data_IF_241488351402
#
_entry.id   IF_241488351402
#
_cell.length_a   1.000
_cell.length_b   1.000
_cell.length_c   1.000
_cell.angle_alpha   90.00
_cell.angle_beta   90.00
_cell.angle_gamma   90.00
#
_symmetry.space_group_name_H-M   'P 1'
#
loop_
_entity.id
_entity.type
_entity.pdbx_description
1 polymer ?
#
# COMPACT_ATOMS: atom_id res chain seq x y z
N UNK A 1 16.82 3.28 10.54
CA UNK A 1 15.78 2.15 9.10
C UNK A 1 14.87 2.08 9.50
N UNK A 2 13.72 0.83 9.02
CA UNK A 2 12.81 0.98 9.02
C UNK A 2 12.27 -0.64 8.51
N UNK A 3 11.21 -1.46 9.19
CA UNK A 3 10.87 -2.85 9.45
C UNK A 3 11.13 -3.32 7.92
N UNK A 4 10.13 -2.60 7.12
CA UNK A 4 10.65 -2.72 5.79
C UNK A 4 12.10 -2.80 5.11
N UNK A 5 12.61 -1.78 5.75
CA UNK A 5 14.30 -1.82 5.14
C UNK A 5 14.90 -3.29 5.91
N UNK A 6 14.79 -3.54 7.19
CA UNK A 6 14.97 -5.20 7.73
C UNK A 6 14.74 -6.05 6.94
N UNK A 7 13.76 -6.77 6.34
CA UNK A 7 13.31 -7.14 5.48
C UNK A 7 13.93 -7.11 3.85
N UNK A 8 13.70 -6.04 3.36
CA UNK A 8 14.43 -6.31 2.21
C UNK A 8 16.10 -6.76 2.71
N UNK A 9 16.93 -6.31 3.60
CA UNK A 9 18.13 -7.10 4.00
C UNK A 9 18.13 -8.04 4.20
N UNK A 10 17.39 -8.86 5.22
CA UNK A 10 16.82 -10.29 5.03
C UNK A 10 16.89 -11.03 3.99
N UNK A 11 16.29 -10.54 2.75
CA UNK A 11 15.85 -10.69 1.89
C UNK A 11 17.41 -10.89 0.81
N UNK A 12 18.24 -9.55 1.10
CA UNK A 12 18.92 -9.94 0.39
C UNK A 12 20.67 -10.29 0.70
N UNK A 13 20.09 -11.25 2.06
CA UNK A 13 20.97 -12.07 2.60
C UNK A 13 20.55 -13.54 2.36
N UNK A 14 19.45 -13.52 0.95
CA UNK A 14 18.74 -14.38 0.90
C UNK A 14 18.32 -15.47 2.40
N UNK A 15 17.94 -14.74 3.70
CA UNK A 15 16.57 -14.80 4.58
C UNK A 15 15.27 -15.08 3.85
N UNK A 16 14.63 -15.71 4.20
CA UNK A 16 13.21 -16.04 4.35
C UNK A 16 12.91 -15.71 5.54
N UNK A 17 12.00 -15.02 5.47
CA UNK A 17 11.19 -14.41 6.75
C UNK A 17 9.86 -14.39 7.00
N UNK A 18 8.79 -15.63 7.65
CA UNK A 18 7.91 -15.35 7.83
C UNK A 18 6.98 -15.45 9.12
N UNK A 19 5.44 -15.67 9.94
CA UNK A 19 5.20 -16.00 10.72
C UNK A 19 4.78 -17.44 10.83
N UNK A 20 4.82 -16.73 12.44
CA UNK A 20 4.04 -18.40 13.48
C UNK A 20 3.51 -17.96 14.12
N UNK A 21 2.25 -17.52 14.24
CA UNK A 21 1.56 -16.78 15.61
C UNK A 21 1.88 -15.41 15.86
N UNK A 22 2.72 -15.35 16.69
CA UNK A 22 3.59 -14.21 17.26
C UNK A 22 4.84 -14.38 17.03
N UNK A 23 5.50 -15.72 16.55
CA UNK A 23 7.42 -15.48 16.14
C UNK A 23 7.42 -15.04 14.65
N UNK A 24 8.90 -14.41 14.55
CA UNK A 24 9.44 -14.40 13.35
C UNK A 24 10.18 -15.99 12.93
N UNK A 25 9.82 -16.84 11.86
CA UNK A 25 10.77 -17.63 11.81
C UNK A 25 11.78 -17.10 10.49
N UNK A 26 12.85 -17.57 10.94
CA UNK A 26 13.87 -17.46 9.97
C UNK A 26 14.62 -18.52 9.09
N UNK A 27 14.39 -18.69 7.73
CA UNK A 27 14.99 -20.12 7.23
C UNK A 27 16.08 -19.11 6.17
N UNK A 28 17.01 -19.53 6.47
CA UNK A 28 18.65 -19.84 5.07
C UNK A 28 19.52 -20.43 5.38
N UNK A 29 20.24 -20.51 4.08
CA UNK A 29 21.21 -21.64 3.89
C UNK A 29 22.52 -21.73 5.11
N UNK A 30 22.88 -20.81 5.88
CA UNK A 30 24.01 -20.42 6.77
C UNK A 30 22.77 -19.34 7.86
N UNK A 31 23.46 -19.39 9.10
CA UNK A 31 23.31 -18.55 10.07
C UNK A 31 23.40 -16.89 9.93
N UNK A 32 22.47 -16.32 10.19
CA UNK A 32 22.01 -15.15 9.94
C UNK A 32 23.80 -14.64 10.54
N UNK A 33 23.83 -13.02 9.73
CA UNK A 33 25.28 -12.21 10.53
C UNK A 33 24.61 -11.39 11.66
N UNK A 34 25.10 -11.25 12.41
CA UNK A 34 24.68 -10.47 14.26
C UNK A 34 23.14 -9.19 13.70
N UNK A 35 24.40 -8.62 12.80
CA UNK A 35 23.77 -7.19 12.29
C UNK A 35 22.34 -7.69 11.44
N UNK A 36 22.00 -8.37 10.54
CA UNK A 36 20.73 -8.76 9.99
C UNK A 36 19.91 -9.49 11.46
N UNK A 37 20.42 -10.24 11.99
CA UNK A 37 19.08 -10.33 13.29
C UNK A 37 19.08 -9.23 13.93
N UNK A 38 20.17 -8.73 14.57
CA UNK A 38 19.42 -7.87 15.49
C UNK A 38 18.79 -6.51 14.97
N UNK A 39 18.83 -6.23 13.62
CA UNK A 39 18.33 -5.66 13.09
C UNK A 39 16.53 -6.33 12.94
N UNK A 40 16.39 -7.37 12.39
CA UNK A 40 15.16 -7.89 12.14
C UNK A 40 14.56 -8.31 13.88
N UNK A 41 14.98 -8.35 14.88
CA UNK A 41 15.10 -8.44 16.31
C UNK A 41 14.37 -7.28 16.78
N UNK A 42 14.91 -5.70 16.58
CA UNK A 42 14.82 -4.48 16.43
C UNK A 42 13.43 -4.16 16.11
N UNK A 43 13.48 -4.40 15.29
CA UNK A 43 11.97 -4.22 14.27
C UNK A 43 10.93 -5.41 14.67
N UNK A 44 10.56 -6.32 15.13
CA UNK A 44 10.17 -7.49 15.56
C UNK A 44 8.42 -7.48 15.59
N UNK A 45 8.26 -6.39 16.18
CA UNK A 45 6.51 -6.02 16.41
C UNK A 45 5.97 -5.72 14.96
N UNK A 46 6.76 -4.67 14.32
CA UNK A 46 6.66 -3.56 13.20
C UNK A 46 6.89 -4.67 11.48
N UNK A 47 7.64 -5.22 11.96
CA UNK A 47 8.23 -6.59 10.77
C UNK A 47 6.12 -7.73 10.92
N UNK A 48 6.12 -8.12 12.12
CA UNK A 48 4.53 -9.09 12.44
C UNK A 48 3.58 -8.40 11.53
N UNK A 49 3.58 -6.78 11.83
CA UNK A 49 2.28 -6.36 11.47
C UNK A 49 2.86 -6.01 10.12
N UNK A 50 3.68 -5.47 9.20
CA UNK A 50 4.24 -6.07 7.79
C UNK A 50 3.58 -7.29 7.02
N UNK A 51 4.19 -8.11 7.80
CA UNK A 51 3.91 -9.80 7.49
C UNK A 51 2.52 -10.24 7.17
N UNK A 52 1.69 -9.60 8.10
CA UNK A 52 0.43 -10.15 8.49
C UNK A 52 -0.55 -9.62 7.40
N UNK A 53 -1.33 -10.51 6.65
CA UNK A 53 -2.01 -9.81 5.43
C UNK A 53 -3.57 -8.95 6.00
N UNK A 54 -3.49 -8.02 5.58
CA UNK A 54 -5.01 -7.29 5.37
C UNK A 54 -6.50 -8.55 5.01
N UNK A 55 -7.06 -7.37 5.41
CA UNK A 55 -8.50 -7.90 4.83
C UNK A 55 -8.77 -8.06 3.21
N UNK A 56 -7.61 -6.91 2.35
CA UNK A 56 -7.16 -7.09 0.92
C UNK A 56 -6.42 -8.27 0.95
N UNK A 57 -6.24 -8.92 1.48
CA UNK A 57 -5.57 -10.44 1.66
C UNK A 57 -3.75 -10.19 1.34
N UNK A 58 -3.09 -8.83 1.83
CA UNK A 58 -1.88 -8.78 1.18
C UNK A 58 -1.63 -8.14 2.39
N UNK A 59 -0.21 -8.05 2.65
CA UNK A 59 0.56 -7.79 3.35
C UNK A 59 1.30 -6.63 3.59
N UNK A 60 1.49 -5.58 4.43
CA UNK A 60 2.34 -4.53 4.02
C UNK A 60 3.68 -4.80 3.26
N UNK A 61 4.13 -6.02 3.20
CA UNK A 61 4.90 -6.30 2.32
C UNK A 61 5.11 -6.59 0.68
N UNK A 62 4.08 -6.82 0.39
CA UNK A 62 3.00 -6.98 -0.87
C UNK A 62 2.46 -5.61 -1.07
N UNK A 63 2.85 -4.45 -0.43
CA UNK A 63 2.46 -3.27 -0.49
C UNK A 63 3.62 -2.51 -0.83
N UNK A 64 4.52 -2.81 -0.41
CA UNK A 64 5.83 -2.14 -0.32
C UNK A 64 6.69 -2.63 -2.00
N UNK A 65 6.78 -4.01 -2.00
CA UNK A 65 7.10 -4.66 -2.92
C UNK A 65 6.31 -3.92 -4.43
N UNK A 66 5.33 -4.01 -4.44
CA UNK A 66 4.40 -3.42 -5.35
C UNK A 66 4.92 -2.17 -5.78
N UNK A 67 4.90 -1.29 -4.68
CA UNK A 67 5.63 0.24 -4.66
C UNK A 67 6.73 0.27 -5.51
N UNK A 68 7.63 -0.29 -5.12
CA UNK A 68 9.02 -0.58 -5.74
C UNK A 68 8.98 -0.76 -7.08
N UNK A 69 8.64 -2.05 -7.12
CA UNK A 69 8.21 -2.43 -8.62
C UNK A 69 7.59 -1.35 -9.71
N UNK A 70 6.59 -0.57 -9.39
CA UNK A 70 6.22 0.84 -9.99
C UNK A 70 7.25 1.81 -10.19
N UNK A 71 8.06 2.60 -9.10
CA UNK A 71 8.87 3.46 -8.50
C UNK A 71 9.96 2.78 -10.09
N UNK A 72 10.82 1.46 -9.76
CA UNK A 72 11.74 1.24 -10.78
C UNK A 72 10.69 1.28 -11.80
N UNK A 73 10.15 0.67 -12.13
CA UNK A 73 9.57 0.99 -13.30
C UNK A 73 9.40 2.01 -14.55
N UNK A 74 8.78 3.45 -13.47
CA UNK A 74 8.16 4.83 -13.63
C UNK A 74 9.57 5.18 -14.06
N UNK A 75 10.81 4.86 -13.16
CA UNK A 75 11.98 5.03 -13.30
C UNK A 75 13.08 5.24 -14.41
N UNK A 76 13.00 3.85 -14.78
CA UNK A 76 13.77 3.37 -15.81
C UNK A 76 13.41 3.43 -17.17
N UNK A 77 12.05 2.77 -17.22
CA UNK A 77 11.21 2.67 -18.17
C UNK A 77 10.78 4.42 -18.48
N UNK A 78 10.25 4.54 -17.60
CA UNK A 78 9.72 6.36 -17.70
C UNK A 78 10.36 7.45 -18.17
N UNK A 79 11.90 6.97 -17.31
CA UNK A 79 12.90 8.13 -17.10
C UNK A 79 12.32 9.23 -16.41
N UNK A 80 11.50 8.87 -15.57
CA UNK A 80 11.01 9.78 -13.95
C UNK A 80 12.78 9.71 -13.33
N UNK A 81 12.29 10.96 -12.27
CA UNK A 81 13.29 11.23 -11.29
C UNK A 81 13.21 10.35 -10.31
N UNK A 82 13.76 9.86 -9.33
CA UNK A 82 13.41 9.06 -8.17
C UNK A 82 11.91 9.47 -7.49
N UNK A 83 12.00 11.14 -7.45
CA UNK A 83 10.98 11.43 -6.64
C UNK A 83 9.71 11.72 -7.44
N UNK A 84 9.96 11.82 -8.84
CA UNK A 84 8.31 11.61 -9.74
C UNK A 84 8.12 10.02 -9.70
N UNK A 85 9.03 9.23 -10.01
CA UNK A 85 8.55 7.87 -10.23
C UNK A 85 7.86 7.31 -8.32
N UNK A 86 8.55 7.66 -7.72
CA UNK A 86 7.96 7.39 -6.27
C UNK A 86 6.62 7.81 -5.55
N UNK A 87 6.46 8.87 -6.46
CA UNK A 87 4.99 10.08 -6.58
C UNK A 87 4.18 9.15 -7.12
N UNK A 88 4.33 8.60 -8.73
CA UNK A 88 3.55 7.82 -9.28
C UNK A 88 3.58 6.37 -8.77
N UNK A 89 4.29 6.24 -7.75
CA UNK A 89 4.26 4.80 -7.53
C UNK A 89 3.04 4.59 -6.42
N UNK A 90 3.24 5.59 -5.67
CA UNK A 90 1.93 5.99 -4.95
C UNK A 90 0.71 6.12 -5.50
N UNK A 91 0.51 6.59 -6.36
CA UNK A 91 -0.55 6.98 -6.99
C UNK A 91 -1.05 5.63 -7.44
N UNK A 92 -0.33 4.96 -7.96
CA UNK A 92 -0.58 3.37 -8.31
C UNK A 92 -1.27 2.57 -7.49
N UNK A 93 -0.13 2.56 -6.38
CA UNK A 93 -0.81 1.62 -4.35
C UNK A 93 -1.90 2.36 -4.41
N UNK A 94 -2.28 3.41 -4.24
CA UNK A 94 -3.63 4.50 -3.82
C UNK A 94 -4.87 3.47 -4.89
N UNK A 95 -4.45 3.48 -6.42
CA UNK A 95 -5.90 2.39 -7.31
C UNK A 95 -5.89 1.45 -6.55
N UNK A 96 -4.78 0.99 -6.84
CA UNK A 96 -4.66 -0.99 -5.96
C UNK A 96 -5.64 -1.16 -4.61
N UNK A 97 -5.13 0.57 -3.99
CA UNK A 97 -6.40 -0.48 -2.58
C UNK A 97 -7.43 -0.19 -3.25
N UNK A 98 -7.89 1.54 -4.06
CA UNK A 98 -9.44 1.44 -4.32
C UNK A 98 -9.87 0.24 -4.61
N UNK A 99 -9.48 -0.75 -5.87
CA UNK A 99 -10.24 -1.69 -6.08
C UNK A 99 -10.08 -2.93 -5.03
N UNK A 100 -8.74 -3.16 -4.20
CA UNK A 100 -8.87 -4.36 -2.95
C UNK A 100 -9.85 -4.21 -2.18
N UNK A 101 -10.29 -2.93 -1.92
CA UNK A 101 -11.19 -2.33 -0.34
C UNK A 101 -12.23 -1.95 -1.26
N UNK A 102 -13.09 -2.67 -2.25
CA UNK A 102 -14.60 -2.07 -2.27
C UNK A 102 -15.59 -2.04 -1.19
N UNK A 103 -16.27 -1.02 -1.84
CA UNK A 103 -17.22 -0.40 -1.09
C UNK A 103 -18.44 -1.36 -1.61
N UNK A 104 -19.71 -2.17 -1.01
CA UNK A 104 -21.04 -2.48 -1.54
C UNK A 104 -22.30 -1.57 -1.13
N UNK A 105 -23.27 -0.70 -2.17
CA UNK A 105 -24.28 -0.18 -1.55
C UNK A 105 -25.27 -1.23 -1.97
N UNK A 106 -26.64 -1.16 -1.40
CA UNK A 106 -27.58 -1.48 -1.60
C UNK A 106 -27.77 -1.29 -2.67
N UNK A 107 -28.71 -2.16 -3.76
CA UNK A 107 -29.36 -1.44 -5.10
C UNK A 107 -30.00 -0.27 -4.64
N UNK A 108 -30.21 0.59 -5.37
CA UNK A 108 -30.84 2.01 -5.73
C UNK A 108 -30.16 2.62 -4.80
N UNK A 109 -29.49 2.75 -3.39
CA UNK A 109 -29.38 3.76 -2.71
C UNK A 109 -28.24 3.85 -2.98
N UNK A 110 -27.53 5.32 -2.82
CA UNK A 110 -26.56 6.34 -3.04
C UNK A 110 -25.58 6.11 -1.57
N UNK A 111 -24.36 4.97 -1.79
CA UNK A 111 -23.00 4.59 -1.04
C UNK A 111 -22.60 6.19 -0.33
N UNK A 112 -22.78 7.20 -0.56
CA UNK A 112 -22.20 8.77 -0.33
C UNK A 112 -23.14 9.32 0.75
N UNK A 113 -24.67 9.60 0.05
CA UNK A 113 -25.76 10.33 1.04
C UNK A 113 -26.83 9.47 1.93
N UNK A 114 -26.76 7.89 1.32
CA UNK A 114 -27.84 7.08 2.28
C UNK A 114 -29.02 7.18 1.39
N UNK A 115 -29.26 7.96 0.09
CA UNK A 115 -30.15 8.24 -0.49
C UNK A 115 -31.11 7.51 -1.54
N UNK A 116 -32.27 7.29 -2.05
CA UNK A 116 -32.56 6.28 -2.67
C UNK A 116 -33.48 7.26 -3.95
N UNK A 117 -33.20 8.03 -4.28
CA UNK A 117 -33.67 9.45 -5.05
C UNK A 117 -33.04 9.94 -6.45
N UNK A 118 -33.21 10.00 -7.35
CA UNK A 118 -32.22 10.50 -8.58
C UNK A 118 -31.73 9.15 -9.04
N UNK A 119 -31.03 9.93 -10.58
CA UNK A 119 -30.06 8.85 -10.99
C UNK A 119 -28.78 8.14 -10.32
N UNK A 120 -28.63 6.86 -10.22
CA UNK A 120 -27.42 6.83 -9.72
C UNK A 120 -26.64 5.86 -11.08
N UNK A 121 -25.06 6.08 -11.01
CA UNK A 121 -24.18 5.42 -11.47
C UNK A 121 -23.73 4.52 -10.94
N UNK A 122 -22.81 3.82 -11.62
CA UNK A 122 -21.69 2.51 -10.96
C UNK A 122 -20.64 3.44 -10.85
N UNK A 123 -20.35 3.08 -9.65
CA UNK A 123 -18.89 3.64 -9.01
C UNK A 123 -17.95 2.58 -10.14
N UNK A 124 -16.98 3.25 -10.75
CA UNK A 124 -15.91 2.26 -11.71
C UNK A 124 -14.43 2.72 -11.18
N UNK A 125 -13.68 2.03 -10.74
CA UNK A 125 -12.00 2.31 -10.90
C UNK A 125 -11.74 1.56 -12.16
N UNK A 126 -10.56 2.29 -12.62
CA UNK A 126 -9.95 1.94 -14.56
C UNK A 126 -9.59 0.96 -14.21
N UNK A 127 -9.40 -0.29 -13.37
CA UNK A 127 -9.01 -1.24 -13.26
C UNK A 127 -9.94 -2.58 -12.68
N UNK A 128 -11.04 -2.53 -12.97
CA UNK A 128 -11.93 -3.43 -12.09
C UNK A 128 -12.66 -4.52 -12.99
N UNK A 129 -12.48 -5.51 -13.31
CA UNK A 129 -12.49 -7.07 -14.05
C UNK A 129 -13.43 -7.85 -13.07
N UNK A 130 -13.77 -7.63 -12.46
CA UNK A 130 -14.27 -8.51 -11.05
C UNK A 130 -15.44 -8.68 -10.79
N UNK A 131 -16.71 -9.38 -10.95
CA UNK A 131 -17.99 -8.68 -10.30
C UNK A 131 -17.97 -9.00 -8.82
N UNK A 132 -17.76 -7.66 -7.95
CA UNK A 132 -17.52 -7.63 -6.84
C UNK A 132 -18.60 -6.78 -6.02
N UNK A 133 -19.75 -6.98 -7.08
CA UNK A 133 -20.84 -6.44 -7.09
C UNK A 133 -20.66 -4.32 -7.21
N UNK A 134 -21.46 -3.76 -7.56
CA UNK A 134 -21.76 -2.36 -7.76
C UNK A 134 -21.92 -1.33 -6.47
N UNK A 135 -21.03 -0.74 -6.42
CA UNK A 135 -21.12 1.06 -5.60
C UNK A 135 -22.05 1.44 -6.64
N UNK A 136 -23.17 2.27 -6.00
CA UNK A 136 -23.96 3.22 -6.60
C UNK A 136 -23.96 4.69 -6.06
N UNK A 137 -23.71 5.38 -6.82
CA UNK A 137 -23.51 6.70 -6.18
C UNK A 137 -24.38 7.84 -7.24
N UNK A 138 -25.03 9.10 -7.07
CA UNK A 138 -25.30 10.01 -7.94
C UNK A 138 -23.96 10.99 -8.09
N UNK A 139 -23.79 11.56 -9.29
CA UNK A 139 -22.73 11.86 -10.36
C UNK A 139 -22.51 13.22 -9.31
N UNK A 140 -23.13 13.94 -8.53
CA UNK A 140 -22.82 15.01 -7.59
C UNK A 140 -21.93 14.33 -6.49
N UNK A 141 -22.26 13.33 -5.76
CA UNK A 141 -21.56 13.16 -4.74
C UNK A 141 -20.16 12.05 -5.32
N UNK A 142 -20.39 11.54 -6.63
CA UNK A 142 -18.71 10.53 -6.38
C UNK A 142 -17.29 11.10 -6.54
N UNK A 143 -17.58 12.70 -6.67
CA UNK A 143 -16.23 13.26 -6.26
C UNK A 143 -15.67 13.38 -4.90
N UNK A 144 -16.55 13.93 -3.81
CA UNK A 144 -16.32 14.09 -2.32
C UNK A 144 -15.94 12.60 -1.87
N UNK A 145 -16.89 11.30 -2.15
CA UNK A 145 -16.98 10.35 -1.98
C UNK A 145 -15.31 9.45 -2.42
N UNK A 146 -15.07 9.60 -3.40
CA UNK A 146 -13.88 9.18 -4.29
C UNK A 146 -12.48 9.94 -3.35
N UNK A 147 -12.77 11.33 -3.15
CA UNK A 147 -11.49 11.74 -2.16
C UNK A 147 -11.33 11.39 -1.34
N UNK A 148 -12.37 11.28 -0.16
CA UNK A 148 -12.45 10.30 1.36
C UNK A 148 -11.59 9.31 0.93
N UNK A 149 -12.24 8.31 0.41
CA UNK A 149 -12.10 7.29 0.29
C UNK A 149 -10.33 7.73 -0.53
N UNK A 150 -9.50 8.20 -1.54
CA UNK A 150 -8.29 8.16 -2.16
C UNK A 150 -7.81 8.59 -0.24
N UNK A 151 -7.98 9.35 0.45
CA UNK A 151 -7.27 9.74 1.89
C UNK A 151 -7.44 9.04 2.40
N UNK A 152 -8.17 7.76 3.20
CA UNK A 152 -8.04 6.35 3.43
C UNK A 152 -7.02 5.94 2.94
N UNK A 153 -7.03 5.72 1.54
CA UNK A 153 -5.71 4.91 0.76
C UNK A 153 -4.43 5.18 1.03
N UNK A 154 -4.50 6.62 1.26
CA UNK A 154 -3.17 7.48 1.67
C UNK A 154 -2.96 7.13 3.29
N UNK A 155 -3.56 7.28 3.80
CA UNK A 155 -3.27 7.22 5.74
C UNK A 155 -3.15 5.55 5.83
N UNK A 156 -3.51 4.29 5.13
CA UNK A 156 -2.95 3.42 4.94
C UNK A 156 -1.43 3.29 4.63
N UNK A 157 -1.26 3.68 3.63
CA UNK A 157 0.08 3.47 2.82
C UNK A 157 1.11 4.10 4.11
N UNK A 158 0.82 5.23 4.17
CA UNK A 158 1.75 5.91 4.94
C UNK A 158 1.73 4.79 6.14
N UNK A 159 0.69 4.07 6.93
CA UNK A 159 1.02 3.90 8.29
C UNK A 159 2.47 2.44 7.87
N UNK A 160 2.51 2.03 6.57
CA UNK A 160 3.01 1.20 5.87
C UNK A 160 4.46 1.74 5.56
N UNK A 161 4.68 3.26 5.74
CA UNK A 161 5.77 3.47 5.35
C UNK A 161 6.14 3.56 3.37
N UNK A 162 4.92 3.77 3.36
CA UNK A 162 4.79 4.34 1.56
C UNK A 162 4.51 5.26 1.58
N UNK A 163 5.05 6.49 1.18
CA UNK A 163 5.02 7.78 0.94
C UNK A 163 5.88 8.63 -0.15
N UNK A 164 5.22 9.40 -0.41
CA UNK A 164 6.21 10.34 -1.79
C UNK A 164 7.21 11.37 -1.00
N UNK A 165 7.62 11.53 0.16
CA UNK A 165 8.52 11.97 0.64
C UNK A 165 9.43 11.26 1.20
N UNK A 166 10.06 11.08 0.30
CA UNK A 166 11.93 10.69 -0.17
C UNK A 166 12.45 10.83 1.30
N UNK A 167 12.97 9.97 2.10
CA UNK A 167 13.84 9.77 2.93
C UNK A 167 15.21 10.37 2.20
N UNK A 168 15.37 11.46 1.83
CA UNK A 168 16.74 11.86 0.74
C UNK A 168 17.28 11.58 2.21
N UNK A 169 19.05 11.37 0.88
CA UNK A 169 20.31 10.78 2.33
C UNK A 169 20.61 10.87 3.45
N UNK A 170 20.31 12.34 3.91
CA UNK A 170 20.08 12.99 5.53
C UNK A 170 18.87 13.35 6.28
N UNK A 171 17.86 12.83 5.98
CA UNK A 171 16.79 13.13 6.53
C UNK A 171 15.96 14.06 7.01
N UNK A 172 16.06 15.54 6.02
CA UNK A 172 15.61 16.46 5.72
C UNK A 172 14.69 16.79 5.39
N UNK A 173 13.55 16.53 6.16
CA UNK A 173 12.26 16.95 5.66
C UNK A 173 12.44 18.31 4.64
N UNK A 174 12.03 18.25 3.39
CA UNK A 174 12.14 20.00 2.84
C UNK A 174 10.42 19.73 2.28
N UNK A 175 9.75 20.55 3.13
CA UNK A 175 8.43 21.07 2.64
C UNK A 175 8.56 22.01 1.30
N UNK A 176 7.74 22.32 0.49
CA UNK A 176 7.60 23.10 -0.24
C UNK A 176 6.51 23.94 -0.96
N UNK A 177 6.20 25.20 -0.63
CA UNK A 177 5.23 26.20 -0.70
C UNK A 177 4.78 25.49 -2.44
#
# INVERSE_FOLDING_TARGET
MSAAEALKRARAADIQVWIDGEALVLEASAPPSPEVFNLLASHKTDILTLLRPGLDGWSGEDWQDLFEERAAVAEHCGRMTRQAAEASALSCCVAEWLRRNPVRSLPGICAACGLDRGWLQPYVTDLNPIDIGHTWLHQACSKDWHDERRQLAIMFLKSLNIDSLSKGPNGELRSME
#
